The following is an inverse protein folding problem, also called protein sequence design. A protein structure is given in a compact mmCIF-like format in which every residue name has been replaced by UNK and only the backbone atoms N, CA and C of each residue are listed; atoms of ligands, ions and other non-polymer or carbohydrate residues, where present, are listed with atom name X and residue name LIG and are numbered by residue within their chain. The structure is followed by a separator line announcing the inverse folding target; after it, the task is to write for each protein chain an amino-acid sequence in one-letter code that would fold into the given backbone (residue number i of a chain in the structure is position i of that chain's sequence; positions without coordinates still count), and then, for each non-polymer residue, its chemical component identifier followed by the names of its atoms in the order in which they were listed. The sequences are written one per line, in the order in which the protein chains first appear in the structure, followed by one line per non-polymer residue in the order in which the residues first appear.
data_IF_862614761547
#
_entry.id   IF_862614761547
#
_cell.length_a   1.000
_cell.length_b   1.000
_cell.length_c   1.000
_cell.angle_alpha   90.00
_cell.angle_beta   90.00
_cell.angle_gamma   90.00
#
_symmetry.space_group_name_H-M   'P 1'
#
loop_
_entity.id
_entity.type
_entity.pdbx_description
1 polymer ?
#
# COMPACT_ATOMS: atom_id res chain seq x y z
N UNK A 1 16.11 1.82 3.70
CA UNK A 1 15.59 1.13 4.37
C UNK A 1 14.97 -0.08 3.70
N UNK A 2 14.77 -1.55 4.77
CA UNK A 2 14.04 -2.27 3.93
C UNK A 2 12.60 -2.28 3.56
N UNK A 3 11.74 -1.64 3.95
CA UNK A 3 10.57 -1.10 3.55
C UNK A 3 10.62 -0.19 2.77
N UNK A 4 11.25 0.73 2.48
CA UNK A 4 11.21 1.88 1.51
C UNK A 4 11.70 1.11 0.29
N UNK A 5 12.69 -0.06 0.07
CA UNK A 5 13.24 -0.63 -1.29
C UNK A 5 12.22 -1.39 -1.55
N UNK A 6 11.05 -2.05 -0.45
CA UNK A 6 10.40 -3.09 -0.89
C UNK A 6 8.95 -1.95 -1.59
N UNK A 7 8.53 -0.93 -1.05
CA UNK A 7 7.63 0.30 -1.69
C UNK A 7 8.46 0.63 -2.91
N UNK A 8 9.37 0.83 -2.99
CA UNK A 8 10.26 1.32 -4.75
C UNK A 8 9.52 0.19 -5.54
N UNK A 9 10.20 -1.14 -5.13
CA UNK A 9 10.13 -2.11 -5.95
C UNK A 9 8.17 -2.17 -6.74
N UNK A 10 7.25 -1.95 -5.84
CA UNK A 10 5.86 -1.92 -5.97
C UNK A 10 5.83 -0.84 -7.36
N UNK A 11 6.21 0.18 -7.39
CA UNK A 11 6.31 1.43 -8.07
C UNK A 11 4.32 1.71 -8.51
N UNK A 12 3.45 1.62 -7.21
CA UNK A 12 2.51 2.09 -6.72
C UNK A 12 2.82 3.49 -6.08
N UNK A 13 3.64 3.97 -5.18
CA UNK A 13 3.69 4.86 -4.74
C UNK A 13 4.43 5.40 -5.15
N UNK A 14 4.30 6.75 -5.22
CA UNK A 14 5.30 8.28 -5.33
C UNK A 14 6.59 8.09 -4.75
N UNK A 15 8.19 8.94 -5.01
CA UNK A 15 8.80 8.94 -4.14
C UNK A 15 8.51 10.00 -2.56
N UNK A 16 7.88 11.22 -2.64
CA UNK A 16 7.28 11.50 -1.60
C UNK A 16 6.30 10.64 -0.81
N UNK A 17 5.25 10.06 -0.97
CA UNK A 17 4.33 9.13 -0.11
C UNK A 17 5.64 7.81 0.24
N UNK A 18 6.39 7.74 -0.25
CA UNK A 18 6.97 6.71 0.09
C UNK A 18 7.88 7.09 1.25
N UNK A 19 8.54 9.01 1.05
CA UNK A 19 9.51 9.57 2.36
C UNK A 19 8.52 9.52 3.22
N UNK A 20 7.65 10.56 2.94
CA UNK A 20 6.38 10.19 4.23
C UNK A 20 5.74 8.87 5.02
N UNK A 21 6.01 7.91 4.39
CA UNK A 21 5.66 6.72 5.09
C UNK A 21 6.66 6.40 6.03
N UNK A 22 8.23 6.32 5.47
CA UNK A 22 9.10 6.56 6.41
C UNK A 22 9.65 7.23 7.13
N UNK A 23 9.05 8.01 7.42
CA UNK A 23 9.35 9.11 8.42
C UNK A 23 8.13 9.44 9.58
N UNK A 24 6.92 9.09 9.01
CA UNK A 24 5.54 9.34 9.97
C UNK A 24 4.62 8.39 9.86
N UNK A 25 5.14 7.61 11.02
CA UNK A 25 3.26 6.68 11.67
C UNK A 25 2.10 7.09 11.36
N UNK A 26 1.55 8.40 11.51
CA UNK A 26 0.21 8.86 11.20
C UNK A 26 0.39 8.98 9.95
N UNK A 27 1.35 9.39 8.55
CA UNK A 27 1.20 8.96 7.20
C UNK A 27 1.42 7.85 6.76
N UNK A 28 1.77 6.75 7.77
CA UNK A 28 1.70 5.14 7.07
C UNK A 28 -0.02 5.03 7.54
N UNK A 29 -0.32 5.33 8.30
CA UNK A 29 -1.91 4.82 8.35
C UNK A 29 -2.64 5.52 6.95
N UNK A 30 -2.49 7.00 6.89
CA UNK A 30 -3.29 7.72 5.66
C UNK A 30 -3.17 6.64 4.10
N UNK A 31 -1.63 6.24 4.21
CA UNK A 31 -1.61 5.88 2.70
C UNK A 31 -2.06 3.84 2.57
N UNK A 32 -2.36 3.68 3.99
CA UNK A 32 -2.77 2.05 3.71
C UNK A 32 -4.45 2.18 3.51
N UNK A 33 -5.04 3.03 4.14
CA UNK A 33 -6.22 3.63 3.67
C UNK A 33 -6.41 3.69 2.24
N UNK A 34 -5.44 5.03 1.70
CA UNK A 34 -5.53 5.02 0.41
C UNK A 34 -4.97 3.68 -0.47
N UNK A 35 -4.14 2.98 -0.22
CA UNK A 35 -4.13 1.81 -0.94
C UNK A 35 -4.99 0.56 -1.22
N UNK A 36 -5.90 1.02 -0.02
CA UNK A 36 -6.89 -0.29 -0.11
C UNK A 36 -7.75 0.37 -0.80
N UNK A 37 -8.68 1.43 -0.84
CA UNK A 37 -9.44 2.38 -1.83
C UNK A 37 -9.19 1.65 -3.40
N UNK A 38 -7.24 2.19 -3.66
CA UNK A 38 -7.35 2.01 -5.33
C UNK A 38 -7.52 0.51 -5.27
N UNK A 39 -7.32 -0.38 -3.96
CA UNK A 39 -7.24 -1.83 -4.54
C UNK A 39 -8.82 -2.38 -4.85
N UNK A 40 -9.22 -1.84 -4.04
CA UNK A 40 -10.94 -1.85 -3.95
C UNK A 40 -11.29 -1.31 -5.67
N UNK A 41 -11.08 0.16 -6.04
CA UNK A 41 -11.35 0.80 -7.32
C UNK A 41 -11.22 -0.36 -8.27
N UNK A 42 -9.76 -0.85 -8.37
CA UNK A 42 -9.50 -1.38 -9.72
C UNK A 42 -9.82 -2.99 -9.57
N UNK A 43 -10.00 -3.41 -8.61
CA UNK A 43 -11.06 -4.91 -8.47
C UNK A 43 -12.11 -4.52 -9.25
N UNK A 44 -13.20 -3.20 -8.63
CA UNK A 44 -14.52 -2.97 -9.39
C UNK A 44 -14.20 -2.63 -10.75
N UNK A 45 -13.50 -1.35 -11.67
CA UNK A 45 -12.85 -1.93 -12.96
C UNK A 45 -13.22 -2.66 -13.19
N UNK A 46 -11.87 -3.56 -13.04
CA UNK A 46 -11.77 -5.39 -13.32
C UNK A 46 -12.99 -5.91 -13.51
N UNK A 47 -13.85 -6.00 -12.83
CA UNK A 47 -15.21 -6.61 -12.88
C UNK A 47 -16.21 -6.21 -13.94
N UNK A 48 -16.27 -4.74 -14.11
CA UNK A 48 -17.13 -3.88 -15.26
C UNK A 48 -16.31 -4.46 -16.65
N UNK A 49 -14.57 -4.19 -17.13
CA UNK A 49 -14.09 -4.50 -18.06
C UNK A 49 -14.54 -6.28 -18.39
N UNK A 50 -14.50 -6.76 -17.59
CA UNK A 50 -15.01 -8.15 -17.68
C UNK A 50 -16.49 -8.50 -18.06
N UNK A 51 -17.34 -7.22 -17.70
CA UNK A 51 -18.75 -7.24 -18.19
C UNK A 51 -19.03 -6.58 -19.52
N UNK A 52 -17.81 -5.80 -19.97
CA UNK A 52 -17.97 -5.44 -21.20
C UNK A 52 -17.30 -6.24 -22.33
N UNK A 53 -16.42 -7.07 -22.27
CA UNK A 53 -16.04 -8.39 -22.75
C UNK A 53 -14.31 -7.34 -22.86
N UNK A 54 -13.74 -6.83 -22.19
CA UNK A 54 -12.76 -6.20 -22.10
C UNK A 54 -11.60 -6.81 -21.16
N UNK A 55 -11.17 -8.31 -21.90
CA UNK A 55 -10.52 -9.05 -21.18
C UNK A 55 -9.16 -8.70 -20.77
N UNK A 56 -8.37 -7.55 -21.26
CA UNK A 56 -6.89 -7.28 -21.35
C UNK A 56 -7.35 -6.14 -20.12
N UNK A 57 -7.98 -5.15 -20.69
CA UNK A 57 -8.49 -4.02 -19.85
C UNK A 57 -8.77 -5.06 -18.29
N UNK A 58 -9.26 -5.51 -17.85
CA UNK A 58 -10.08 -6.50 -16.75
C UNK A 58 -8.51 -7.42 -16.29
N UNK A 59 -7.83 -7.53 -16.99
CA UNK A 59 -6.44 -8.34 -16.59
C UNK A 59 -5.52 -6.87 -16.09
N UNK A 60 -5.65 -6.07 -16.81
CA UNK A 60 -4.41 -4.97 -16.05
C UNK A 60 -5.02 -4.80 -14.29
N UNK A 61 -6.34 -4.43 -14.66
CA UNK A 61 -6.75 -4.09 -13.45
C UNK A 61 -6.85 -4.99 -12.38
N UNK A 62 -6.49 -6.31 -12.44
CA UNK A 62 -6.21 -7.11 -11.49
C UNK A 62 -4.07 -7.36 -11.01
N UNK A 63 -4.29 -6.80 -12.21
CA UNK A 63 -2.45 -6.31 -11.66
C UNK A 63 -2.25 -5.60 -10.39
N UNK A 64 -3.24 -4.45 -11.01
CA UNK A 64 -3.20 -2.52 -10.71
C UNK A 64 -3.31 -3.40 -8.89
N UNK A 65 -4.58 -3.76 -9.17
CA UNK A 65 -5.46 -4.01 -7.27
C UNK A 65 -4.34 -5.52 -6.72
N UNK A 66 -3.74 -5.93 -7.18
CA UNK A 66 -2.73 -6.95 -6.82
C UNK A 66 -1.20 -6.24 -6.40
N UNK A 67 -1.02 -4.90 -7.22
CA UNK A 67 -0.36 -4.13 -6.69
C UNK A 67 -0.34 -3.38 -5.46
N UNK A 68 -1.13 -2.73 -5.36
CA UNK A 68 -2.25 -1.83 -4.54
C UNK A 68 -2.40 -2.57 -3.07
N UNK A 69 -2.94 -4.11 -3.35
CA UNK A 69 -2.34 -5.22 -1.75
C UNK A 69 -1.51 -5.41 -1.66
N UNK A 70 -0.65 -5.33 -2.54
CA UNK A 70 0.89 -5.72 -1.71
C UNK A 70 1.50 -4.68 -1.25
N UNK A 71 1.22 -3.46 -1.72
CA UNK A 71 1.56 -2.18 -0.88
C UNK A 71 0.81 -1.90 0.36
N UNK A 72 -0.14 -2.10 0.36
CA UNK A 72 -1.04 -2.04 1.81
C UNK A 72 -0.22 -2.98 2.81
N UNK A 73 0.14 -4.60 2.54
CA UNK A 73 0.70 -5.17 3.37
C UNK A 73 1.82 -5.04 3.30
N UNK A 74 2.62 -4.22 3.07
CA UNK A 74 4.64 -3.46 3.02
C UNK A 74 3.94 -2.59 4.20
N UNK A 75 3.01 -1.29 4.22
CA UNK A 75 2.67 0.20 5.04
C UNK A 75 2.09 -0.62 6.12
N UNK A 76 1.72 -2.07 6.46
CA UNK A 76 0.67 -2.48 7.79
C UNK A 76 2.32 -3.24 8.24
N UNK A 77 3.26 -3.31 7.50
CA UNK A 77 4.47 -4.57 8.41
C UNK A 77 5.14 -3.33 9.07
N UNK A 78 5.24 -1.98 8.19
CA UNK A 78 5.99 -0.56 8.77
C UNK A 78 5.40 -0.21 9.43
N UNK A 79 4.16 0.25 9.95
CA UNK A 79 3.16 0.48 11.39
C UNK A 79 3.29 -0.56 12.27
N UNK A 80 3.09 -1.88 11.96
CA UNK A 80 3.38 -2.71 13.52
C UNK A 80 5.05 -2.71 14.01
N UNK A 81 5.95 -2.14 13.00
CA UNK A 81 7.20 -1.82 13.26
C UNK A 81 7.85 -0.68 14.56
N UNK A 82 6.84 0.52 13.14
CA UNK A 82 7.18 1.79 14.35
C UNK A 82 6.54 1.44 15.71
N UNK A 83 4.84 0.84 15.82
CA UNK A 83 4.30 0.27 16.87
C UNK A 83 5.13 0.07 18.76
N UNK A 84 6.16 -1.41 17.56
CA UNK A 84 7.18 -2.14 18.54
C UNK A 84 7.99 -0.93 18.88
N UNK A 85 8.94 -0.39 18.14
CA UNK A 85 9.67 1.22 18.62
C UNK A 85 9.27 2.09 19.55
N UNK A 86 7.86 2.33 19.37
CA UNK A 86 7.35 3.19 20.61
C UNK A 86 7.21 2.58 22.09
N UNK A 87 6.97 1.23 21.78
CA UNK A 87 6.62 0.67 23.11
C UNK A 87 7.57 0.69 23.87
N UNK A 88 8.88 -0.23 23.09
CA UNK A 88 10.65 -0.06 23.79
C UNK A 88 10.88 1.06 24.25
N UNK A 89 10.38 2.06 24.06
CA UNK A 89 10.96 3.51 24.20
C UNK A 89 10.45 3.84 25.67
N UNK A 90 8.76 3.51 25.67
CA UNK A 90 7.96 3.52 26.63
C UNK A 90 8.37 3.12 27.85
N UNK A 91 8.58 1.91 27.90
CA UNK A 91 8.93 0.46 28.72
C UNK A 91 10.50 0.73 29.39
N UNK A 92 11.18 1.17 29.05
CA UNK A 92 12.37 1.67 29.38
C UNK A 92 12.16 3.16 30.52
N UNK A 93 11.33 3.69 30.30
CA UNK A 93 11.07 5.12 31.14
C UNK A 93 10.50 4.96 31.99
#
# INVERSE_FOLDING_TARGET
MRYQAELENLTTLDALAITRACSSPEAVMELIDEAVDECIEFDELGDEHLAAGEHEHAAFCRQEAAAWRATAAVLRSLARSHARTERRTAGVA
#
